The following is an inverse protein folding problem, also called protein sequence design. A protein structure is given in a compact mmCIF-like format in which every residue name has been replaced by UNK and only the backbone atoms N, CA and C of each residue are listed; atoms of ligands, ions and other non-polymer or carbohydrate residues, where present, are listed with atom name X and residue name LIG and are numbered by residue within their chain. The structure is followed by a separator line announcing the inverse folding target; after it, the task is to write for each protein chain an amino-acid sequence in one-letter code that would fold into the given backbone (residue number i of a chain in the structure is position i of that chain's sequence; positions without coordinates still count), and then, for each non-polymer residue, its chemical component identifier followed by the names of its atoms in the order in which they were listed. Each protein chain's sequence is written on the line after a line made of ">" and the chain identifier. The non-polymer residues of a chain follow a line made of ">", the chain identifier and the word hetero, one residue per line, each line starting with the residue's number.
data_IF_314217298739
#
_entry.id   IF_314217298739
#
_cell.length_a   1.000
_cell.length_b   1.000
_cell.length_c   1.000
_cell.angle_alpha   90.00
_cell.angle_beta   90.00
_cell.angle_gamma   90.00
#
_symmetry.space_group_name_H-M   'P 1'
#
loop_
_entity.id
_entity.type
_entity.pdbx_description
1 polymer ?
#
# COMPACT_ATOMS: atom_id res chain seq x y z
N UNK A 1 -7.14 -15.80 -3.23
CA UNK A 1 -5.38 -15.59 -3.13
C UNK A 1 -5.17 -15.47 -1.72
N UNK A 2 -4.34 -15.94 -1.17
CA UNK A 2 -4.18 -16.93 0.32
C UNK A 2 -3.75 -15.18 1.22
N UNK A 3 -4.23 -15.13 2.63
CA UNK A 3 -3.57 -14.34 3.33
C UNK A 3 -1.82 -13.76 3.33
N UNK A 4 -0.91 -14.25 3.37
CA UNK A 4 0.31 -14.05 2.93
C UNK A 4 0.51 -13.78 1.75
N UNK A 5 -0.38 -13.91 0.51
CA UNK A 5 0.10 -13.10 -0.71
C UNK A 5 -0.64 -11.84 -0.75
N UNK A 6 -1.71 -11.67 -0.12
CA UNK A 6 -2.32 -10.27 0.34
C UNK A 6 -1.36 -9.02 0.97
N UNK A 7 -0.62 -9.79 2.07
CA UNK A 7 0.51 -8.96 2.65
C UNK A 7 1.23 -8.60 1.85
N UNK A 8 2.05 -9.61 0.93
CA UNK A 8 2.89 -8.71 -0.12
C UNK A 8 2.54 -8.39 -0.99
N UNK A 9 1.36 -8.50 -1.77
CA UNK A 9 0.46 -7.33 -2.60
C UNK A 9 0.36 -5.88 -1.93
N UNK A 10 -0.43 -5.81 -0.88
CA UNK A 10 -0.48 -4.91 0.36
C UNK A 10 1.24 -4.14 0.41
N UNK A 11 2.08 -4.51 0.29
CA UNK A 11 3.76 -3.94 0.79
C UNK A 11 4.35 -3.44 -0.88
N UNK A 12 3.63 -4.31 -2.06
CA UNK A 12 3.45 -3.82 -3.17
C UNK A 12 3.07 -2.91 -3.41
N UNK A 13 1.98 -2.27 -3.53
CA UNK A 13 1.16 -0.87 -3.64
C UNK A 13 2.28 -0.19 -2.65
N UNK A 14 1.86 -0.23 -1.12
CA UNK A 14 2.71 0.82 -0.73
C UNK A 14 4.33 1.44 -1.11
N UNK A 15 5.11 0.17 -1.64
CA UNK A 15 6.41 0.76 -2.56
C UNK A 15 5.97 1.49 -3.77
N UNK A 16 4.66 1.28 -4.10
CA UNK A 16 4.44 1.84 -5.47
C UNK A 16 4.05 3.35 -5.25
N UNK A 17 3.84 3.48 -4.32
CA UNK A 17 2.84 4.95 -3.41
C UNK A 17 4.18 5.61 -3.03
N UNK A 18 5.35 5.24 -2.36
CA UNK A 18 6.66 5.76 -2.35
C UNK A 18 7.32 5.90 -3.50
N UNK A 19 7.36 5.11 -4.59
CA UNK A 19 7.72 5.91 -5.96
C UNK A 19 7.14 6.95 -6.45
N UNK A 20 5.50 6.75 -6.47
CA UNK A 20 4.69 8.24 -6.56
C UNK A 20 5.30 9.53 -6.25
N UNK A 21 5.18 9.21 -5.20
CA UNK A 21 5.19 10.63 -3.93
C UNK A 21 7.11 11.03 -4.95
N UNK A 22 8.03 10.46 -4.47
CA UNK A 22 9.45 10.46 -5.13
C UNK A 22 9.12 11.36 -6.43
N UNK A 23 8.45 10.44 -7.30
CA UNK A 23 8.35 11.05 -8.82
C UNK A 23 6.98 12.51 -8.60
N UNK A 24 6.19 12.91 -8.23
CA UNK A 24 5.70 13.85 -7.82
C UNK A 24 6.14 15.13 -6.96
N UNK A 25 6.93 14.36 -6.57
CA UNK A 25 8.00 15.68 -5.52
C UNK A 25 8.86 16.33 -6.59
N UNK A 26 9.57 15.43 -7.07
CA UNK A 26 10.78 15.60 -8.65
C UNK A 26 9.88 16.62 -9.74
N UNK A 27 8.52 15.95 -10.00
CA UNK A 27 7.69 17.04 -10.94
C UNK A 27 6.83 18.31 -10.39
N UNK A 28 6.80 18.44 -9.09
CA UNK A 28 6.25 19.19 -8.60
C UNK A 28 4.59 19.15 -8.76
N UNK A 29 4.40 18.05 -9.06
CA UNK A 29 3.23 18.25 -9.53
C UNK A 29 2.02 17.28 -8.48
N UNK A 30 0.97 18.37 -7.91
CA UNK A 30 -0.11 17.69 -6.39
C UNK A 30 -0.48 16.61 -6.87
N UNK A 31 -1.27 16.78 -7.89
CA UNK A 31 -2.05 15.67 -8.50
C UNK A 31 -1.04 13.80 -8.66
N UNK A 32 0.13 13.60 -8.75
CA UNK A 32 0.56 12.76 -8.60
C UNK A 32 1.30 12.48 -6.69
N UNK A 33 1.10 13.55 -5.83
CA UNK A 33 1.18 13.59 -4.72
C UNK A 33 -0.12 13.01 -3.93
N UNK A 34 -1.27 13.44 -4.38
CA UNK A 34 -2.91 13.04 -4.00
C UNK A 34 -2.52 11.49 -4.41
N UNK A 35 -2.16 11.23 -6.07
CA UNK A 35 -2.41 9.93 -6.66
C UNK A 35 -1.90 9.14 -5.51
N UNK A 36 -0.43 9.52 -4.46
CA UNK A 36 0.54 8.66 -4.01
C UNK A 36 -0.19 8.47 -2.91
N UNK A 37 -1.10 9.31 -1.87
CA UNK A 37 -1.39 9.34 -0.68
C UNK A 37 -2.95 8.42 -0.88
N UNK A 38 -3.60 8.27 -1.95
CA UNK A 38 -4.10 7.40 -2.40
C UNK A 38 -4.33 5.94 -1.78
N UNK A 39 -2.98 5.54 -2.67
CA UNK A 39 -2.47 4.22 -2.72
C UNK A 39 -1.87 3.65 -1.46
N UNK A 40 -1.06 5.08 -1.38
CA UNK A 40 -0.40 4.45 0.56
C UNK A 40 -2.00 4.05 1.66
N UNK A 41 -2.46 4.70 1.56
CA UNK A 41 -3.80 4.36 2.21
C UNK A 41 -3.95 3.45 2.04
N UNK A 42 -4.88 2.97 0.32
CA UNK A 42 -5.40 2.13 0.22
C UNK A 42 -4.35 0.70 0.82
N UNK A 43 -2.93 0.69 0.71
CA UNK A 43 -2.38 -0.24 0.47
C UNK A 43 -2.14 -0.60 2.28
N UNK A 44 -2.04 0.33 2.71
CA UNK A 44 -1.79 0.48 4.46
C UNK A 44 -3.30 -0.31 4.86
N UNK A 45 -4.94 -0.17 4.60
CA UNK A 45 -5.81 -0.68 4.86
C UNK A 45 -5.81 -1.97 4.44
N UNK A 46 -5.52 -2.53 3.19
CA UNK A 46 -5.14 -3.81 2.94
C UNK A 46 -4.13 -4.70 3.73
N UNK A 47 -3.21 -3.84 3.81
CA UNK A 47 -2.26 -4.56 4.68
C UNK A 47 -2.51 -5.44 5.91
N UNK A 48 -2.98 -3.99 7.15
CA UNK A 48 -3.13 -4.11 8.08
C UNK A 48 -4.53 -5.40 8.77
N UNK A 49 -5.82 -5.21 7.08
CA UNK A 49 -6.76 -6.52 7.47
C UNK A 49 -6.05 -7.65 7.17
N UNK A 50 -5.22 -7.83 6.02
CA UNK A 50 -4.41 -8.83 5.91
C UNK A 50 -3.62 -9.75 6.93
N UNK A 51 -2.84 -9.02 7.49
CA UNK A 51 -1.99 -9.50 8.74
C UNK A 51 -3.32 -9.50 9.67
N UNK A 52 -4.03 -8.97 9.96
CA UNK A 52 -5.36 -9.28 11.10
C UNK A 52 -5.51 -10.66 10.57
N UNK A 53 -6.37 -11.36 9.28
CA UNK A 53 -6.61 -12.36 9.12
C UNK A 53 -5.63 -13.62 9.27
N UNK A 54 -4.54 -12.54 8.78
CA UNK A 54 -2.96 -13.82 9.02
C UNK A 54 -2.67 -14.53 10.01
N UNK A 55 -2.96 -13.80 11.68
CA UNK A 55 -3.07 -13.81 12.69
C UNK A 55 -3.81 -14.72 13.58
N UNK A 56 -5.17 -14.36 12.83
CA UNK A 56 -7.09 -14.89 13.21
C UNK A 56 -6.51 -16.22 13.01
N UNK A 57 -6.11 -16.39 11.68
CA UNK A 57 -5.72 -18.03 10.76
C UNK A 57 -5.22 -18.89 11.81
N UNK A 58 -4.17 -18.43 12.52
CA UNK A 58 -3.02 -19.16 13.83
C UNK A 58 -3.79 -18.78 14.69
N UNK A 59 -4.65 -18.51 15.39
CA UNK A 59 -5.11 -18.79 16.90
C UNK A 59 -6.17 -19.64 16.78
#
# INVERSE_FOLDING_TARGET
>A
MNSKQRIVFAVGIILMAILFDYLGSSFQNIWILVLSMALAITGVLIGIRSIIEYLGERM
#
